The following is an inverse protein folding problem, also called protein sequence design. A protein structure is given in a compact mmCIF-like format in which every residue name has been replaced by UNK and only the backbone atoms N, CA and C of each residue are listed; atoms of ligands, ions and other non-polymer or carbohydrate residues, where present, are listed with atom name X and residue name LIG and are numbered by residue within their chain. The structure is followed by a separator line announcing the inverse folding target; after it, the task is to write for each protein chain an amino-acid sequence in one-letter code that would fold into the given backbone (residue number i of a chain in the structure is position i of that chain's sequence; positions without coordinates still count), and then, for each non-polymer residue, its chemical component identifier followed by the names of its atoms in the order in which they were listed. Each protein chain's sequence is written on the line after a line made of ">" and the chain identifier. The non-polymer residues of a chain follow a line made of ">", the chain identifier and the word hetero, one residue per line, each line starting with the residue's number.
data_IF_783726157267
#
_entry.id   IF_783726157267
#
_cell.length_a   1.000
_cell.length_b   1.000
_cell.length_c   1.000
_cell.angle_alpha   90.00
_cell.angle_beta   90.00
_cell.angle_gamma   90.00
#
_symmetry.space_group_name_H-M   'P 1'
#
loop_
_entity.id
_entity.type
_entity.pdbx_description
1 polymer ?
#
# COMPACT_ATOMS: atom_id res chain seq x y z
N UNK A 1 3.67 7.77 12.02
CA UNK A 1 2.57 8.60 11.50
C UNK A 1 2.38 8.47 10.21
N UNK A 2 1.07 8.58 9.90
CA UNK A 2 0.50 8.54 8.26
C UNK A 2 1.31 9.91 7.54
N UNK A 3 1.78 9.07 6.00
CA UNK A 3 2.38 9.80 5.12
C UNK A 3 1.69 9.81 3.64
N UNK A 4 1.86 10.90 3.14
CA UNK A 4 1.22 11.54 1.88
C UNK A 4 2.93 11.26 1.13
N UNK A 5 2.14 10.29 0.18
CA UNK A 5 3.25 10.29 -1.28
C UNK A 5 2.75 10.58 -2.29
N UNK A 6 3.85 10.93 -3.36
CA UNK A 6 3.09 10.78 -4.54
C UNK A 6 3.86 9.65 -5.27
N UNK A 7 2.93 8.98 -6.03
CA UNK A 7 3.10 7.78 -6.84
C UNK A 7 2.24 8.04 -8.31
N UNK A 8 3.19 7.16 -9.22
CA UNK A 8 2.89 7.27 -10.73
C UNK A 8 3.03 5.99 -11.30
N UNK A 9 2.76 6.12 -12.44
CA UNK A 9 2.48 4.80 -13.48
C UNK A 9 4.05 3.80 -13.02
N UNK A 10 5.05 4.70 -12.97
CA UNK A 10 6.58 4.35 -12.48
C UNK A 10 6.89 3.67 -11.17
N UNK A 11 5.91 3.36 -10.40
CA UNK A 11 5.81 2.73 -8.82
C UNK A 11 5.01 1.38 -9.27
N UNK A 12 4.58 1.36 -10.49
CA UNK A 12 4.12 0.03 -11.15
C UNK A 12 2.78 -1.08 -10.25
N UNK A 13 3.33 -1.18 -8.82
CA UNK A 13 1.65 -1.05 -7.82
C UNK A 13 2.25 -1.00 -6.55
N UNK A 14 1.28 -1.38 -6.04
CA UNK A 14 0.56 -1.17 -4.47
C UNK A 14 2.09 -1.63 -3.64
N UNK A 15 2.28 -3.30 -4.36
CA UNK A 15 3.28 -3.54 -3.92
C UNK A 15 4.54 -2.99 -3.65
N UNK A 16 5.09 -2.61 -4.74
CA UNK A 16 6.40 -1.84 -4.69
C UNK A 16 6.31 -0.38 -3.91
N UNK A 17 5.33 -0.16 -3.94
CA UNK A 17 5.12 1.15 -3.16
C UNK A 17 5.06 0.32 -1.12
N UNK A 18 4.55 -0.50 -0.77
CA UNK A 18 4.52 -1.10 0.16
C UNK A 18 5.95 -1.80 0.85
N UNK A 19 6.68 -2.38 -0.14
CA UNK A 19 8.03 -2.28 0.02
C UNK A 19 8.93 -1.56 0.50
N UNK A 20 9.10 -0.44 -0.31
CA UNK A 20 9.59 0.82 -0.49
C UNK A 20 9.48 1.26 0.60
N UNK A 21 8.44 1.90 1.23
CA UNK A 21 7.69 2.83 2.18
C UNK A 21 7.21 2.06 3.80
N UNK A 22 6.80 0.78 3.70
CA UNK A 22 6.36 -0.18 5.02
C UNK A 22 7.48 -1.40 5.31
N UNK A 23 7.95 -1.08 3.70
CA UNK A 23 9.18 -2.94 4.06
C UNK A 23 9.01 -3.95 3.92
N UNK A 24 7.38 -4.14 3.48
CA UNK A 24 6.82 -5.33 3.63
C UNK A 24 5.65 -5.21 2.39
N UNK A 25 5.81 -5.56 0.91
CA UNK A 25 5.15 -5.38 0.12
C UNK A 25 3.97 -6.15 0.03
N UNK A 26 4.02 -7.23 1.12
CA UNK A 26 2.20 -7.82 1.79
C UNK A 26 1.47 -6.51 2.55
N UNK A 27 2.26 -5.23 2.55
CA UNK A 27 1.21 -4.50 3.23
C UNK A 27 0.46 -3.75 2.21
N UNK A 28 0.88 -3.88 1.18
CA UNK A 28 -0.47 -2.75 0.38
C UNK A 28 -1.35 -2.75 0.76
N UNK A 29 -2.39 -3.81 1.36
CA UNK A 29 -3.82 -3.48 1.81
C UNK A 29 -3.95 -2.71 2.08
N UNK A 30 -3.04 -2.13 3.35
CA UNK A 30 -3.40 -1.08 4.30
C UNK A 30 -3.13 0.39 3.00
N UNK A 31 -2.17 -0.20 2.57
CA UNK A 31 -2.27 1.67 1.90
C UNK A 31 -3.75 1.93 1.09
N UNK A 32 -4.22 0.57 0.17
CA UNK A 32 -5.42 0.39 -0.47
C UNK A 32 -6.77 0.57 0.59
N UNK A 33 -6.97 0.13 1.60
CA UNK A 33 -7.68 0.45 2.58
C UNK A 33 -7.74 1.91 3.03
N UNK A 34 -6.79 2.46 3.48
CA UNK A 34 -6.32 3.64 3.61
C UNK A 34 -6.89 4.83 2.40
N UNK A 35 -6.71 4.37 1.56
CA UNK A 35 -7.11 5.32 -0.05
C UNK A 35 -8.36 5.28 -0.34
N UNK A 36 -9.39 4.06 0.00
CA UNK A 36 -10.20 3.76 -0.50
C UNK A 36 -10.31 2.50 -2.03
N UNK A 37 -9.00 2.13 -1.94
CA UNK A 37 -8.65 1.09 -3.50
C UNK A 37 -8.81 -0.53 -2.62
N UNK A 38 -9.54 -1.09 -3.85
CA UNK A 38 -9.35 -2.35 -3.34
C UNK A 38 -8.09 -3.39 -4.40
N UNK A 39 -8.14 -2.37 -5.76
CA UNK A 39 -6.94 -3.03 -6.38
C UNK A 39 -5.39 -2.76 -6.50
N UNK A 40 -3.82 -3.61 -6.01
CA UNK A 40 -3.01 -2.75 -6.45
C UNK A 40 -2.32 -2.68 -7.22
N UNK A 41 -2.97 -2.50 -8.51
CA UNK A 41 -2.79 -2.07 -9.39
C UNK A 41 -2.32 -0.51 -10.07
N UNK A 42 -0.96 -0.17 -10.33
CA UNK A 42 -0.94 1.65 -10.70
C UNK A 42 -1.14 1.31 -11.95
N UNK A 43 -1.07 0.26 -12.92
CA UNK A 43 -0.24 0.85 -14.39
C UNK A 43 -1.91 1.73 -14.81
N UNK A 44 -2.97 1.72 -14.53
CA UNK A 44 -4.13 2.15 -14.85
C UNK A 44 -3.70 3.91 -14.63
N UNK A 45 -2.84 4.60 -13.64
CA UNK A 45 -2.57 5.93 -13.67
C UNK A 45 -1.94 6.15 -14.76
N UNK A 46 -2.05 7.63 -15.18
CA UNK A 46 -1.71 8.17 -16.41
C UNK A 46 -0.98 9.36 -15.78
N UNK A 47 -0.89 9.65 -14.43
CA UNK A 47 -0.42 10.78 -14.10
C UNK A 47 0.00 10.75 -12.42
N UNK A 48 0.79 11.72 -11.96
CA UNK A 48 0.80 11.16 -10.74
C UNK A 48 -0.30 11.56 -9.73
N UNK A 49 -0.25 10.16 -8.44
CA UNK A 49 -1.85 10.41 -7.85
C UNK A 49 -0.76 10.56 -5.99
N UNK A 50 -1.30 11.38 -5.75
CA UNK A 50 -0.81 11.72 -4.05
C UNK A 50 -1.74 9.92 -3.42
N UNK A 51 -1.18 9.22 -2.52
CA UNK A 51 -1.35 7.69 -1.93
C UNK A 51 -0.96 8.05 -0.43
N UNK A 52 -2.31 8.11 0.61
CA UNK A 52 -1.69 7.92 1.83
C UNK A 52 -1.15 6.54 2.52
N UNK A 53 0.03 6.47 3.15
CA UNK A 53 0.87 5.50 3.43
C UNK A 53 0.43 5.43 4.94
N UNK A 54 0.15 4.29 5.63
CA UNK A 54 0.12 4.16 6.77
C UNK A 54 1.55 4.09 7.85
N UNK A 55 1.53 4.47 8.99
CA UNK A 55 2.91 4.10 10.04
C UNK A 55 3.11 2.25 9.43
N UNK A 56 4.48 2.39 9.18
CA UNK A 56 4.93 1.39 8.95
C UNK A 56 4.62 0.66 10.31
N UNK A 57 3.99 -0.88 10.21
CA UNK A 57 4.07 -1.99 11.42
C UNK A 57 4.63 -2.98 11.40
N UNK A 58 5.94 -3.06 11.81
CA UNK A 58 6.90 -4.29 11.57
C UNK A 58 6.37 -5.20 12.56
N UNK A 59 5.50 -5.24 13.20
CA UNK A 59 4.57 -6.23 14.37
C UNK A 59 4.04 -7.36 12.78
N UNK A 60 3.48 -6.67 11.87
CA UNK A 60 2.33 -7.25 10.91
C UNK A 60 3.16 -8.22 9.95
N UNK A 61 3.82 -9.40 10.56
CA UNK A 61 4.91 -10.25 9.82
C UNK A 61 3.68 -11.35 8.70
N UNK A 62 2.61 -11.36 9.12
CA UNK A 62 1.53 -12.04 8.63
C UNK A 62 0.90 -11.14 7.89
N UNK A 63 1.11 -10.92 6.22
CA UNK A 63 0.83 -9.83 5.28
C UNK A 63 -0.65 -9.67 5.21
N UNK A 64 -1.25 -10.02 6.21
CA UNK A 64 -2.90 -10.03 6.11
C UNK A 64 -3.41 -9.63 7.67
N UNK A 65 -4.55 -9.29 7.60
CA UNK A 65 -5.27 -8.49 8.88
C UNK A 65 -5.54 -9.57 9.58
N UNK A 66 -4.90 -9.98 10.66
CA UNK A 66 -5.45 -11.35 11.45
C UNK A 66 -6.91 -11.05 11.84
N UNK A 67 -7.39 -12.17 11.29
CA UNK A 67 -9.09 -11.71 10.79
C UNK A 67 -10.20 -12.16 9.48
N UNK A 68 -9.38 -13.23 9.45
CA UNK A 68 -10.72 -14.56 8.57
C UNK A 68 -10.83 -15.45 9.28
N UNK A 69 -11.26 -15.74 10.25
CA UNK A 69 -11.37 -16.97 11.29
C UNK A 69 -12.60 -17.17 10.82
N UNK A 70 -12.76 -18.11 10.17
CA UNK A 70 -13.99 -19.08 9.41
C UNK A 70 -13.93 -20.19 10.79
#
# INVERSE_FOLDING_TARGET
>A
MMQDIIVSAADISLFHVAARELGNASQWWRIAQVNGMTDPDLGWISETVVLKVPAVESDLVSGLPDGVLE
#
